data_IF_583380070713
#
_entry.id   IF_583380070713
#
_cell.length_a   1.000
_cell.length_b   1.000
_cell.length_c   1.000
_cell.angle_alpha   90.00
_cell.angle_beta   90.00
_cell.angle_gamma   90.00
#
_symmetry.space_group_name_H-M   'P 1'
#
loop_
_entity.id
_entity.type
_entity.pdbx_description
1 polymer ?
#
# COMPACT_ATOMS: atom_id res chain seq x y z
N UNK A 1 -9.00 -20.20 -29.86
CA UNK A 1 -9.91 -20.29 -28.63
C UNK A 1 -9.99 -20.75 -27.77
N UNK A 2 -9.00 -20.73 -27.08
CA UNK A 2 -8.98 -21.66 -25.46
C UNK A 2 -9.22 -20.44 -24.92
N UNK A 3 -10.27 -21.41 -23.62
CA UNK A 3 -10.97 -20.33 -22.66
C UNK A 3 -10.56 -19.58 -22.30
N UNK A 4 -10.90 -18.18 -21.83
CA UNK A 4 -10.35 -17.02 -21.33
C UNK A 4 -11.05 -17.44 -19.82
N UNK A 5 -12.46 -18.22 -19.85
CA UNK A 5 -12.79 -18.21 -18.65
C UNK A 5 -11.55 -19.27 -17.64
N UNK A 6 -11.04 -20.47 -18.19
CA UNK A 6 -9.93 -21.20 -17.64
C UNK A 6 -8.41 -20.38 -16.69
N UNK A 7 -8.60 -19.47 -17.87
CA UNK A 7 -7.30 -18.33 -17.02
C UNK A 7 -7.61 -17.44 -15.60
N UNK A 8 -8.84 -17.46 -15.73
CA UNK A 8 -9.68 -16.28 -14.67
C UNK A 8 -9.64 -17.12 -13.25
N UNK A 9 -9.73 -18.94 -13.24
CA UNK A 9 -10.27 -19.60 -11.92
C UNK A 9 -9.39 -19.65 -11.16
N UNK A 10 -7.75 -19.27 -11.33
CA UNK A 10 -6.46 -19.63 -10.43
C UNK A 10 -6.57 -17.68 -9.32
N UNK A 11 -7.40 -16.48 -9.59
CA UNK A 11 -7.12 -15.21 -9.31
C UNK A 11 -8.13 -14.94 -8.64
N UNK A 12 -8.78 -15.30 -7.53
CA UNK A 12 -9.51 -14.71 -6.50
C UNK A 12 -9.26 -13.30 -6.30
N UNK A 13 -10.20 -12.29 -6.34
CA UNK A 13 -10.34 -11.32 -5.85
C UNK A 13 -11.71 -10.89 -4.97
N UNK A 14 -11.53 -11.44 -3.79
CA UNK A 14 -12.29 -11.19 -2.87
C UNK A 14 -13.12 -9.90 -2.40
N UNK A 15 -13.07 -8.76 -3.54
CA UNK A 15 -13.52 -7.51 -2.84
C UNK A 15 -12.32 -6.29 -2.47
N UNK A 16 -11.26 -7.21 -1.70
CA UNK A 16 -10.05 -6.40 -1.69
C UNK A 16 -9.16 -6.61 -1.75
N UNK A 17 -7.67 -6.11 -2.08
CA UNK A 17 -6.83 -6.57 -1.31
C UNK A 17 -6.00 -5.63 -0.36
N UNK A 18 -5.38 -6.08 0.68
CA UNK A 18 -4.00 -5.69 1.50
C UNK A 18 -3.38 -5.79 1.46
N UNK A 19 -2.44 -4.78 1.21
CA UNK A 19 -1.01 -5.01 0.81
C UNK A 19 -0.43 -4.29 2.65
N UNK A 20 0.65 -4.98 3.11
CA UNK A 20 0.84 -4.35 4.64
C UNK A 20 2.21 -4.45 5.06
N UNK A 21 3.01 -5.06 3.48
CA UNK A 21 4.19 -4.40 3.38
C UNK A 21 4.85 -4.04 2.13
N UNK A 22 5.40 -2.57 1.93
CA UNK A 22 5.80 -2.09 0.59
C UNK A 22 7.27 -1.95 0.78
N UNK A 23 8.06 -2.46 -0.21
CA UNK A 23 9.85 -2.16 0.13
C UNK A 23 10.24 -1.95 -1.05
N UNK A 24 11.13 -1.03 -0.81
CA UNK A 24 12.48 -0.60 -2.64
C UNK A 24 12.98 -1.47 -2.72
N UNK A 25 13.82 -2.10 -3.85
CA UNK A 25 14.39 -3.10 -3.72
C UNK A 25 15.74 -2.46 -4.61
N UNK A 26 17.10 -2.94 -4.10
CA UNK A 26 17.98 -2.82 -4.68
C UNK A 26 18.73 -3.98 -4.89
N UNK A 27 19.14 -4.23 -6.39
CA UNK A 27 19.70 -5.71 -6.65
C UNK A 27 21.47 -5.41 -6.23
N UNK A 28 22.20 -5.77 -4.91
CA UNK A 28 23.93 -5.74 -4.93
C UNK A 28 24.70 -6.56 -5.64
N UNK A 29 24.20 -7.21 -7.03
CA UNK A 29 25.04 -7.81 -7.60
C UNK A 29 26.57 -7.14 -8.96
N UNK A 30 27.29 -6.78 -8.45
CA UNK A 30 28.13 -6.04 -9.62
C UNK A 30 28.42 -6.99 -11.01
N UNK A 31 27.55 -7.79 -10.83
CA UNK A 31 27.01 -8.61 -12.65
C UNK A 31 25.96 -9.00 -12.67
N UNK A 32 25.26 -9.08 -13.66
CA UNK A 32 24.07 -9.13 -14.36
C UNK A 32 23.33 -10.39 -14.26
N UNK A 33 23.01 -10.61 -12.63
CA UNK A 33 22.27 -11.43 -12.62
C UNK A 33 20.54 -11.00 -12.90
N UNK A 34 19.82 -11.66 -13.62
CA UNK A 34 18.58 -11.33 -13.79
C UNK A 34 17.78 -12.00 -12.72
N UNK A 35 16.59 -11.03 -12.49
CA UNK A 35 15.43 -10.85 -11.57
C UNK A 35 14.74 -12.66 -11.36
N UNK A 36 14.64 -13.19 -12.68
CA UNK A 36 14.57 -14.45 -13.08
C UNK A 36 15.33 -15.65 -12.37
N UNK A 37 16.76 -15.45 -12.31
CA UNK A 37 17.68 -16.12 -11.55
C UNK A 37 17.60 -16.12 -9.89
N UNK A 38 17.14 -14.81 -9.52
CA UNK A 38 17.24 -14.27 -8.19
C UNK A 38 15.78 -15.32 -7.60
N UNK A 39 14.92 -15.45 -8.53
CA UNK A 39 13.61 -16.00 -8.05
C UNK A 39 13.62 -17.75 -8.34
N UNK A 40 14.43 -17.78 -9.15
CA UNK A 40 15.00 -19.52 -9.18
C UNK A 40 15.77 -19.93 -7.96
N UNK A 41 16.16 -19.40 -7.25
CA UNK A 41 17.09 -19.40 -6.75
C UNK A 41 16.13 -19.97 -5.17
N UNK A 42 14.92 -18.94 -4.76
CA UNK A 42 14.70 -19.42 -3.52
C UNK A 42 14.47 -20.85 -3.40
N UNK A 43 14.31 -21.42 -2.03
CA UNK A 43 13.26 -22.49 -1.46
C UNK A 43 12.40 -22.89 -2.40
N UNK A 44 12.24 -23.81 -3.12
CA UNK A 44 10.93 -24.29 -3.56
C UNK A 44 10.10 -24.85 -2.56
N UNK A 45 8.88 -24.51 -2.26
CA UNK A 45 8.04 -25.55 -1.76
C UNK A 45 7.56 -26.96 -1.84
N UNK A 46 7.68 -27.64 -1.23
CA UNK A 46 7.00 -29.16 -1.88
C UNK A 46 5.85 -29.46 0.01
N UNK A 47 4.56 -29.96 -0.74
CA UNK A 47 3.74 -30.54 0.59
C UNK A 47 4.91 -31.70 1.55
N UNK A 48 4.95 -31.46 2.66
CA UNK A 48 5.56 -32.04 3.85
C UNK A 48 4.45 -33.41 4.21
N UNK A 49 4.67 -33.90 5.31
CA UNK A 49 3.67 -34.29 6.06
C UNK A 49 3.53 -34.06 7.81
N UNK A 50 3.23 -34.69 8.83
CA UNK A 50 2.26 -34.10 10.07
C UNK A 50 4.11 -33.78 10.93
N UNK A 51 4.67 -34.43 10.40
CA UNK A 51 6.04 -34.79 11.50
C UNK A 51 7.61 -33.74 10.93
N UNK A 52 6.79 -33.63 9.78
CA UNK A 52 8.09 -32.92 8.74
C UNK A 52 7.32 -31.76 7.76
N UNK A 53 6.50 -31.25 8.45
CA UNK A 53 6.36 -29.76 7.61
C UNK A 53 7.00 -28.99 6.76
N UNK A 54 6.93 -28.83 5.34
CA UNK A 54 7.98 -27.75 4.50
C UNK A 54 7.09 -26.22 4.89
N UNK A 55 8.38 -25.49 4.06
CA UNK A 55 8.03 -23.93 3.76
C UNK A 55 8.99 -23.67 2.50
N UNK A 56 8.41 -22.88 1.45
CA UNK A 56 9.14 -22.29 0.47
C UNK A 56 8.19 -21.72 -0.45
N UNK A 57 8.90 -21.48 -1.87
CA UNK A 57 8.46 -20.56 -2.37
C UNK A 57 7.86 -21.27 -3.51
N UNK A 58 6.25 -20.68 -4.18
CA UNK A 58 6.15 -21.00 -5.58
C UNK A 58 6.01 -19.78 -6.91
N UNK A 59 6.24 -19.94 -7.57
CA UNK A 59 6.36 -19.04 -8.90
C UNK A 59 4.73 -19.07 -9.11
N UNK A 60 4.42 -17.61 -9.71
CA UNK A 60 2.83 -17.79 -10.26
C UNK A 60 2.97 -17.22 -11.51
N UNK A 61 2.12 -17.72 -12.49
CA UNK A 61 1.77 -17.47 -14.36
C UNK A 61 1.42 -16.05 -13.73
N UNK A 62 1.17 -15.36 -13.19
CA UNK A 62 0.57 -13.60 -12.90
C UNK A 62 1.32 -12.85 -14.09
N UNK A 63 2.18 -12.84 -13.80
CA UNK A 63 2.80 -12.13 -15.25
C UNK A 63 2.60 -12.37 -16.92
N UNK A 64 2.85 -14.11 -16.84
CA UNK A 64 2.73 -14.30 -18.29
C UNK A 64 0.75 -14.30 -18.45
N UNK A 65 0.08 -14.46 -17.60
CA UNK A 65 -1.41 -14.37 -17.78
C UNK A 65 -1.61 -12.47 -17.93
N UNK A 66 -1.33 -11.34 -17.34
CA UNK A 66 -1.36 -10.33 -17.66
C UNK A 66 -0.63 -10.07 -18.82
N UNK A 67 0.04 -10.58 -19.40
CA UNK A 67 0.52 -10.34 -20.80
C UNK A 67 -0.39 -10.64 -21.81
N UNK A 68 -1.01 -11.77 -21.83
CA UNK A 68 -2.06 -12.53 -22.46
C UNK A 68 -3.11 -11.96 -22.94
N UNK A 69 -3.57 -10.85 -21.91
CA UNK A 69 -4.94 -10.13 -21.97
C UNK A 69 -5.43 -9.50 -23.04
N UNK A 70 -4.37 -8.98 -24.16
CA UNK A 70 -3.77 -8.57 -25.40
C UNK A 70 -4.82 -7.01 -25.40
N UNK A 71 -5.61 -6.54 -24.28
CA UNK A 71 -5.86 -5.12 -24.49
C UNK A 71 -5.04 -4.45 -23.28
N UNK A 72 -4.06 -4.58 -22.97
CA UNK A 72 -3.39 -3.79 -21.87
C UNK A 72 -2.96 -2.59 -22.72
N UNK A 73 -2.58 -1.27 -21.57
CA UNK A 73 -2.14 0.00 -22.12
C UNK A 73 -0.45 -0.42 -22.27
N UNK A 74 0.32 0.36 -22.83
CA UNK A 74 1.74 0.00 -23.43
C UNK A 74 1.98 0.10 -21.54
N UNK A 75 2.01 1.41 -20.94
CA UNK A 75 2.35 1.29 -19.69
C UNK A 75 2.13 0.08 -18.50
N UNK A 76 1.21 -0.74 -18.95
CA UNK A 76 0.51 -2.06 -17.92
C UNK A 76 1.48 -2.91 -18.90
N UNK A 77 1.65 -3.28 -19.81
CA UNK A 77 2.73 -4.50 -20.76
C UNK A 77 3.58 -4.16 -19.98
N UNK A 78 4.63 -3.29 -20.22
CA UNK A 78 6.12 -2.84 -19.57
C UNK A 78 5.93 -3.25 -17.98
N UNK A 79 4.85 -2.52 -17.50
CA UNK A 79 4.17 -2.81 -15.98
C UNK A 79 4.55 -4.53 -16.11
N UNK A 80 3.81 -5.57 -16.75
CA UNK A 80 3.72 -7.13 -16.47
C UNK A 80 4.90 -7.73 -16.98
N UNK A 81 5.65 -7.30 -17.88
CA UNK A 81 6.95 -7.59 -18.51
C UNK A 81 8.22 -7.61 -17.41
N UNK A 82 7.85 -6.47 -16.25
CA UNK A 82 8.34 -6.56 -15.09
C UNK A 82 8.08 -7.22 -13.77
N UNK A 83 7.34 -7.39 -13.97
CA UNK A 83 6.38 -8.03 -12.40
C UNK A 83 6.83 -9.60 -12.58
N UNK A 84 7.29 -9.94 -11.46
CA UNK A 84 7.41 -11.72 -10.90
C UNK A 84 6.46 -11.16 -9.94
N UNK A 85 5.70 -13.02 -9.79
CA UNK A 85 4.49 -13.14 -8.92
C UNK A 85 4.98 -14.52 -8.13
N UNK A 86 5.19 -14.36 -6.73
CA UNK A 86 5.38 -15.47 -5.85
C UNK A 86 4.30 -15.42 -5.15
N UNK A 87 4.42 -17.10 -4.08
CA UNK A 87 3.55 -17.43 -3.31
C UNK A 87 4.40 -17.90 -2.02
N UNK A 88 4.58 -17.48 -0.90
CA UNK A 88 5.77 -18.22 -0.31
C UNK A 88 4.20 -19.12 0.81
N UNK A 89 4.64 -20.45 1.17
CA UNK A 89 3.68 -21.14 1.50
C UNK A 89 4.60 -21.60 3.17
N UNK A 90 3.53 -21.63 4.60
CA UNK A 90 4.35 -21.89 5.58
C UNK A 90 3.74 -23.14 5.81
N UNK A 91 3.42 -24.78 5.63
CA UNK A 91 3.10 -25.16 5.69
C UNK A 91 3.24 -26.29 7.67
N UNK A 92 1.79 -26.27 8.22
CA UNK A 92 1.53 -26.47 9.41
C UNK A 92 0.32 -27.53 9.59
N UNK A 93 -0.06 -28.48 10.61
CA UNK A 93 -0.62 -29.51 10.39
C UNK A 93 -1.47 -29.60 11.26
N UNK A 94 -2.79 -29.78 11.18
CA UNK A 94 -3.94 -29.57 12.41
C UNK A 94 -4.44 -30.84 12.92
N UNK A 95 -4.24 -31.28 13.98
CA UNK A 95 -4.76 -32.58 14.25
C UNK A 95 -6.66 -32.14 14.35
N UNK A 96 -7.67 -33.48 13.74
CA UNK A 96 -9.21 -33.38 13.81
C UNK A 96 -9.65 -34.48 13.57
N UNK A 97 -10.72 -34.73 15.02
CA UNK A 97 -11.22 -35.78 14.65
C UNK A 97 -12.50 -35.78 14.19
N UNK A 98 -12.19 -36.81 13.19
CA UNK A 98 -13.86 -37.27 12.02
C UNK A 98 -13.80 -38.60 12.36
N UNK A 99 -14.84 -39.05 11.47
CA UNK A 99 -15.39 -40.46 11.50
C UNK A 99 -14.75 -41.41 10.57
N UNK A 100 -14.37 -42.49 10.90
CA UNK A 100 -13.76 -43.17 9.46
C UNK A 100 -15.47 -43.84 8.38
N UNK A 101 -14.75 -44.25 7.82
CA UNK A 101 -16.11 -44.86 6.75
C UNK A 101 -16.79 -45.96 7.72
N UNK A 102 -16.44 -46.66 8.64
CA UNK A 102 -17.13 -47.34 9.73
C UNK A 102 -17.94 -46.70 10.28
N UNK A 103 -18.03 -45.22 10.95
CA UNK A 103 -18.15 -44.61 11.87
C UNK A 103 -17.49 -44.84 13.35
N UNK A 104 -16.28 -44.96 13.40
CA UNK A 104 -15.54 -44.72 14.25
C UNK A 104 -14.56 -43.47 14.21
N UNK A 105 -14.63 -42.31 15.51
CA UNK A 105 -13.69 -41.68 16.04
C UNK A 105 -12.36 -42.25 15.58
N UNK A 106 -11.63 -41.36 14.52
CA UNK A 106 -10.05 -41.26 14.24
C UNK A 106 -9.67 -40.11 13.88
N UNK A 107 -8.19 -40.07 14.41
CA UNK A 107 -7.72 -38.38 14.22
C UNK A 107 -6.61 -38.26 12.79
N UNK A 108 -7.59 -37.80 12.10
CA UNK A 108 -6.78 -37.08 10.85
C UNK A 108 -6.11 -35.65 11.01
N UNK A 109 -5.02 -36.01 10.33
CA UNK A 109 -4.13 -34.39 10.03
C UNK A 109 -4.75 -33.84 8.74
N UNK A 110 -5.15 -32.51 9.06
CA UNK A 110 -5.03 -32.17 7.56
C UNK A 110 -4.06 -30.55 7.88
N UNK A 111 -3.61 -30.56 6.38
CA UNK A 111 -2.95 -29.78 6.12
C UNK A 111 -3.16 -27.76 6.32
N UNK A 112 -2.42 -26.94 6.86
CA UNK A 112 -3.17 -25.90 6.95
C UNK A 112 -2.03 -24.91 6.68
N UNK A 113 -2.38 -24.37 5.65
CA UNK A 113 -1.12 -23.12 4.70
C UNK A 113 -1.14 -21.47 5.14
N UNK A 114 -0.17 -21.00 6.51
CA UNK A 114 -0.33 -20.09 6.02
C UNK A 114 0.42 -19.40 4.80
N UNK A 115 -0.10 -18.42 4.19
CA UNK A 115 0.55 -18.03 2.63
C UNK A 115 0.79 -16.23 2.90
N UNK A 116 1.50 -16.18 2.30
CA UNK A 116 2.16 -14.67 1.91
C UNK A 116 2.42 -15.12 0.25
N UNK A 117 1.44 -13.81 -0.10
CA UNK A 117 1.89 -13.42 -1.76
C UNK A 117 2.74 -12.41 -1.65
N UNK A 118 3.71 -12.76 -2.93
CA UNK A 118 5.10 -11.02 -2.99
C UNK A 118 4.41 -11.23 -4.74
N UNK A 119 4.74 -9.37 -5.07
CA UNK A 119 4.93 -9.00 -6.03
C UNK A 119 5.69 -8.06 -6.06
N UNK A 120 6.79 -8.32 -7.22
CA UNK A 120 7.94 -7.29 -7.06
C UNK A 120 7.72 -7.41 -8.34
N UNK A 121 7.69 -5.90 -8.66
CA UNK A 121 7.81 -5.11 -9.81
C UNK A 121 9.06 -4.70 -10.05
N UNK A 122 9.80 -5.91 -10.87
CA UNK A 122 11.79 -5.10 -10.93
C UNK A 122 12.25 -3.72 -11.74
N UNK A 123 10.63 -3.25 -12.51
CA UNK A 123 10.96 -2.15 -13.19
C UNK A 123 11.10 -0.77 -12.50
N UNK A 124 10.20 -1.14 -11.59
CA UNK A 124 10.23 0.37 -10.44
C UNK A 124 10.95 -0.02 -9.14
N UNK A 125 11.64 -1.47 -8.92
CA UNK A 125 12.02 -1.38 -7.63
C UNK A 125 11.00 -1.35 -6.78
N UNK A 126 10.09 -2.20 -6.61
CA UNK A 126 9.15 -2.28 -5.74
C UNK A 126 8.52 -3.56 -5.34
N UNK A 127 8.85 -3.96 -4.13
CA UNK A 127 7.91 -5.23 -3.86
C UNK A 127 7.27 -4.84 -3.06
N UNK A 128 5.60 -5.73 -3.53
CA UNK A 128 4.67 -5.84 -2.30
C UNK A 128 4.29 -7.13 -2.08
N UNK A 129 3.93 -6.87 -0.41
CA UNK A 129 3.67 -8.03 0.10
C UNK A 129 2.05 -8.21 0.74
N UNK A 130 1.35 -9.14 0.35
CA UNK A 130 0.11 -9.17 0.57
C UNK A 130 0.00 -10.75 1.58
N UNK A 131 -0.46 -10.44 2.99
CA UNK A 131 -0.36 -11.41 4.06
C UNK A 131 -1.01 -10.93 5.02
N UNK A 132 -1.51 -11.86 6.38
CA UNK A 132 -1.80 -11.16 7.52
C UNK A 132 -0.93 -10.34 8.08
N UNK A 133 -0.92 -9.15 8.92
CA UNK A 133 0.13 -8.68 9.36
C UNK A 133 0.85 -8.96 10.57
N UNK A 134 0.31 -10.02 11.02
CA UNK A 134 1.01 -10.77 12.06
C UNK A 134 1.72 -11.98 11.57
N UNK A 135 1.49 -12.41 10.68
CA UNK A 135 2.13 -13.81 9.97
C UNK A 135 3.33 -13.05 9.28
N UNK A 136 3.57 -11.60 8.32
CA UNK A 136 4.36 -10.90 7.91
C UNK A 136 5.23 -10.79 9.12
N UNK A 137 4.82 -10.23 9.90
CA UNK A 137 6.03 -9.96 11.22
C UNK A 137 6.59 -11.10 11.48
N UNK A 138 5.97 -12.20 11.45
CA UNK A 138 6.43 -13.39 12.16
C UNK A 138 8.01 -13.90 11.04
N UNK A 139 7.34 -13.67 10.20
CA UNK A 139 8.08 -14.57 9.21
C UNK A 139 8.91 -13.28 8.28
N UNK A 140 9.44 -12.11 8.69
CA UNK A 140 10.10 -10.61 8.11
C UNK A 140 11.74 -11.20 7.79
N UNK A 141 11.89 -12.01 8.66
CA UNK A 141 13.25 -11.98 8.57
C UNK A 141 13.67 -12.99 7.48
N UNK A 142 12.85 -14.72 8.13
CA UNK A 142 13.18 -15.81 6.47
C UNK A 142 12.83 -15.20 5.47
N UNK A 143 11.61 -14.26 4.94
CA UNK A 143 11.36 -13.24 3.69
C UNK A 143 12.61 -12.55 3.20
N UNK A 144 12.90 -11.70 4.01
CA UNK A 144 14.36 -10.64 4.23
C UNK A 144 15.60 -12.15 3.79
N UNK A 145 15.63 -12.50 4.47
CA UNK A 145 16.80 -13.73 4.23
C UNK A 145 16.84 -14.86 2.84
N UNK A 146 15.99 -14.64 2.35
CA UNK A 146 15.57 -15.47 1.13
C UNK A 146 15.94 -14.42 -0.42
N UNK A 147 15.47 -13.20 0.27
CA UNK A 147 15.63 -12.23 -0.71
C UNK A 147 16.72 -11.36 -0.49
N UNK A 148 17.54 -11.35 0.84
CA UNK A 148 18.52 -10.50 1.00
C UNK A 148 20.18 -11.23 0.31
N UNK A 149 20.19 -12.35 -0.01
CA UNK A 149 21.40 -12.90 -0.60
C UNK A 149 21.90 -11.85 -2.04
N UNK A 150 20.72 -11.60 -2.88
CA UNK A 150 20.91 -10.75 -3.89
C UNK A 150 20.27 -9.84 -3.65
N UNK A 151 19.69 -8.75 -3.04
CA UNK A 151 18.09 -7.87 -3.07
C UNK A 151 18.73 -7.17 -1.78
N UNK A 152 18.67 -5.56 -1.51
CA UNK A 152 18.03 -5.29 -0.75
C UNK A 152 16.74 -5.00 -0.39
N UNK A 153 16.17 -5.14 0.22
CA UNK A 153 14.85 -4.43 0.82
C UNK A 153 14.92 -3.85 1.64
N UNK A 154 14.61 -2.18 1.54
CA UNK A 154 14.10 -1.01 2.09
C UNK A 154 12.65 -0.33 2.21
N UNK A 155 12.37 -1.18 4.16
CA UNK A 155 10.65 -0.58 4.04
C UNK A 155 9.91 0.93 3.54
N UNK A 156 9.08 0.80 3.18
CA UNK A 156 8.17 1.98 2.79
C UNK A 156 7.58 2.31 3.60
N UNK A 157 8.04 3.68 4.12
CA UNK A 157 6.94 3.78 5.20
C UNK A 157 6.12 5.21 4.83
N UNK A 158 4.86 5.26 4.59
CA UNK A 158 4.60 6.59 4.34
C UNK A 158 4.30 7.84 5.37
N UNK A 159 4.50 8.81 5.28
CA UNK A 159 5.02 10.35 6.01
C UNK A 159 3.55 10.82 6.36
N UNK A 160 3.46 11.68 7.29
CA UNK A 160 1.94 12.48 7.40
C UNK A 160 2.40 13.31 6.50
N UNK A 161 3.60 14.16 6.09
CA UNK A 161 3.64 15.32 5.28
C UNK A 161 3.14 15.34 3.84
N UNK A 162 3.49 13.75 3.52
CA UNK A 162 2.81 13.03 2.51
C UNK A 162 1.65 13.30 1.97
N UNK A 163 0.99 12.72 2.91
CA UNK A 163 -0.62 12.66 3.13
C UNK A 163 -1.27 14.43 2.45
N UNK A 164 -0.68 15.05 3.77
CA UNK A 164 -0.92 16.29 3.57
C UNK A 164 -0.69 17.10 2.35
N UNK A 165 0.14 16.70 1.37
CA UNK A 165 0.93 17.18 -0.15
C UNK A 165 -0.02 16.56 -1.27
N UNK A 166 -0.19 14.84 -0.92
CA UNK A 166 -1.71 14.68 -1.52
C UNK A 166 -2.87 15.77 -1.58
N UNK A 167 -3.44 16.02 -0.73
CA UNK A 167 -4.08 16.82 -0.68
C UNK A 167 -4.24 18.24 -1.13
N UNK A 168 -2.93 18.84 -0.81
CA UNK A 168 -2.33 19.82 -1.51
C UNK A 168 -3.05 19.79 -2.88
N UNK A 169 -2.03 18.96 -3.49
CA UNK A 169 -1.97 18.90 -5.11
C UNK A 169 -3.56 18.36 -5.28
N UNK A 170 -4.38 17.57 -5.39
CA UNK A 170 -5.79 17.67 -5.47
C UNK A 170 -6.73 19.10 -5.13
N UNK A 171 -5.90 20.03 -4.34
CA UNK A 171 -6.79 21.17 -4.03
C UNK A 171 -6.31 22.11 -5.15
N UNK A 172 -5.30 21.76 -5.63
CA UNK A 172 -4.46 22.71 -6.91
C UNK A 172 -5.14 21.91 -8.14
N UNK A 173 -5.68 21.19 -8.18
CA UNK A 173 -6.59 19.85 -9.62
C UNK A 173 -4.80 19.52 -10.09
N UNK A 174 -3.77 19.74 -9.70
CA UNK A 174 -2.44 19.07 -9.74
C UNK A 174 -2.74 17.72 -10.02
N UNK A 175 -2.18 16.86 -11.08
CA UNK A 175 -1.68 15.50 -10.85
C UNK A 175 -0.62 15.08 -9.76
N UNK A 176 -0.42 13.76 -9.39
CA UNK A 176 0.55 13.32 -8.61
C UNK A 176 1.97 12.93 -9.32
N UNK A 177 1.83 12.45 -10.56
CA UNK A 177 3.08 12.36 -11.55
C UNK A 177 2.05 12.03 -12.47
N UNK A 178 2.61 11.29 -14.09
CA UNK A 178 2.06 11.37 -15.54
C UNK A 178 0.66 10.29 -15.21
N UNK A 179 1.13 9.46 -14.64
CA UNK A 179 0.33 8.35 -14.78
C UNK A 179 -1.48 8.49 -13.64
N UNK A 180 -0.76 9.34 -12.32
CA UNK A 180 -1.65 8.92 -11.59
C UNK A 180 -1.82 10.75 -10.86
N UNK A 181 -3.34 10.66 -11.14
CA UNK A 181 -4.17 11.48 -10.07
C UNK A 181 -4.84 11.25 -9.16
N UNK A 182 -5.30 12.33 -8.00
CA UNK A 182 -6.80 12.30 -7.08
C UNK A 182 -7.70 12.62 -7.70
N UNK A 183 -8.46 12.06 -7.91
CA UNK A 183 -10.09 12.33 -7.91
C UNK A 183 -11.05 12.91 -7.08
N UNK A 184 -11.16 12.98 -6.02
CA UNK A 184 -11.13 13.36 -4.70
C UNK A 184 -10.56 12.12 -3.30
N UNK A 185 -10.68 12.55 -2.85
CA UNK A 185 -10.38 11.79 -1.15
C UNK A 185 -11.49 12.23 -0.66
N UNK A 186 -12.45 10.68 -0.16
CA UNK A 186 -13.32 10.65 0.41
C UNK A 186 -13.07 10.15 2.13
N UNK A 187 -12.13 10.04 2.59
CA UNK A 187 -12.22 9.29 4.00
C UNK A 187 -11.00 10.29 4.38
N UNK A 188 -10.47 10.38 5.74
CA UNK A 188 -9.20 11.20 5.85
C UNK A 188 -9.29 10.76 7.68
N UNK A 189 -8.30 10.09 8.18
CA UNK A 189 -8.15 10.15 9.84
C UNK A 189 -6.70 11.47 10.26
N UNK A 190 -6.82 11.66 11.32
CA UNK A 190 -5.69 12.38 12.01
C UNK A 190 -5.55 11.68 13.01
N UNK A 191 -3.89 11.21 13.66
CA UNK A 191 -3.85 10.80 14.72
C UNK A 191 -3.79 11.87 15.78
N UNK A 192 -4.40 11.75 16.89
CA UNK A 192 -3.74 12.82 18.13
C UNK A 192 -2.91 12.19 18.85
N UNK A 193 -1.87 13.49 19.02
CA UNK A 193 -0.57 12.81 19.87
C UNK A 193 -0.99 12.92 21.64
N UNK A 194 -1.64 13.73 21.34
CA UNK A 194 -1.97 14.11 22.52
C UNK A 194 -4.01 14.17 23.06
N UNK A 195 -4.36 13.42 24.48
CA UNK A 195 -6.06 13.05 24.81
C UNK A 195 -6.16 14.85 25.05
N UNK A 196 -6.49 15.47 24.03
CA UNK A 196 -7.07 17.03 24.02
C UNK A 196 -8.54 16.78 23.62
N UNK A 197 -9.25 17.26 24.25
CA UNK A 197 -10.75 17.74 23.62
C UNK A 197 -11.68 17.53 22.23
N UNK A 198 -10.49 17.63 21.11
CA UNK A 198 -10.64 17.40 20.07
C UNK A 198 -10.43 15.89 19.31
N UNK A 199 -9.81 15.06 20.31
CA UNK A 199 -9.63 13.54 19.73
C UNK A 199 -9.30 13.63 18.53
N UNK A 200 -9.39 12.24 17.99
CA UNK A 200 -8.59 11.85 16.86
C UNK A 200 -10.20 12.11 15.52
N UNK A 201 -9.63 12.65 14.54
CA UNK A 201 -10.59 13.62 13.61
C UNK A 201 -10.96 12.34 12.46
N UNK A 202 -12.39 11.60 12.09
CA UNK A 202 -12.59 10.54 11.03
C UNK A 202 -13.74 11.02 10.58
N UNK A 203 -13.05 11.41 9.16
CA UNK A 203 -14.43 11.71 8.27
C UNK A 203 -14.24 10.56 7.58
N UNK A 204 -15.79 9.59 7.88
CA UNK A 204 -16.46 8.67 6.62
C UNK A 204 -17.50 9.58 5.85
N UNK A 205 -16.69 9.14 4.65
CA UNK A 205 -17.92 9.31 3.58
C UNK A 205 -18.21 10.79 2.89
N UNK A 206 -17.19 11.91 2.93
CA UNK A 206 -17.10 12.74 2.06
C UNK A 206 -16.95 13.02 0.66
N UNK A 207 -17.70 14.24 -0.32
CA UNK A 207 -17.65 14.33 -0.93
C UNK A 207 -16.26 14.81 -1.87
N UNK A 208 -15.65 15.68 -0.40
CA UNK A 208 -14.07 16.08 -0.88
C UNK A 208 -13.66 16.64 1.02
N UNK A 209 -12.67 15.90 1.38
CA UNK A 209 -12.88 15.91 2.96
C UNK A 209 -11.79 17.18 2.93
N UNK A 210 -11.57 17.89 2.09
CA UNK A 210 -10.79 19.25 1.99
C UNK A 210 -12.28 20.55 2.22
N UNK A 211 -13.30 20.04 2.13
CA UNK A 211 -14.57 20.80 2.88
C UNK A 211 -15.33 19.87 4.61
N UNK A 212 -14.65 18.62 4.55
CA UNK A 212 -15.31 18.98 5.97
C UNK A 212 -13.68 19.52 7.51
N UNK A 213 -15.04 19.92 7.81
CA UNK A 213 -14.33 20.70 9.21
C UNK A 213 -13.93 19.67 10.14
N UNK A 214 -14.44 18.21 10.29
CA UNK A 214 -13.66 17.34 10.64
C UNK A 214 -12.64 17.02 10.11
N UNK A 215 -11.90 17.25 9.20
CA UNK A 215 -10.83 17.19 8.65
C UNK A 215 -9.43 18.27 8.71
N UNK A 216 -10.47 19.38 8.67
CA UNK A 216 -9.55 20.42 8.79
C UNK A 216 -9.25 21.23 9.68
N UNK A 217 -10.03 21.46 10.51
CA UNK A 217 -9.80 21.92 12.31
C UNK A 217 -8.68 21.07 12.57
N UNK A 218 -8.97 19.74 13.01
CA UNK A 218 -7.37 18.89 13.23
C UNK A 218 -6.18 19.25 12.86
N UNK A 219 -5.97 19.52 10.92
CA UNK A 219 -5.04 19.80 10.47
C UNK A 219 -4.72 21.58 10.75
N UNK A 220 -5.35 22.30 11.03
CA UNK A 220 -4.70 23.51 11.68
C UNK A 220 -4.47 23.68 12.90
N UNK A 221 -5.56 22.74 13.65
CA UNK A 221 -4.65 22.82 14.94
C UNK A 221 -3.34 21.83 14.98
N UNK A 222 -2.56 21.62 13.83
CA UNK A 222 -1.41 20.90 13.99
C UNK A 222 -1.24 19.47 13.81
N UNK A 223 -2.43 18.59 14.49
CA UNK A 223 -2.91 17.28 14.40
C UNK A 223 -1.94 16.75 12.60
N UNK A 224 -1.57 15.52 12.85
CA UNK A 224 -1.33 14.74 11.66
C UNK A 224 -2.01 14.07 10.92
N UNK A 225 -1.86 14.12 9.46
CA UNK A 225 -2.76 13.03 8.71
C UNK A 225 -2.43 11.37 8.34
N UNK A 226 -3.28 10.73 9.50
CA UNK A 226 -2.44 9.41 9.29
C UNK A 226 -2.79 8.13 8.48
N UNK A 227 -4.33 8.39 7.77
CA UNK A 227 -4.92 7.65 6.55
C UNK A 227 -5.45 8.99 5.89
N UNK A 228 -5.15 8.07 4.42
CA UNK A 228 -6.14 9.23 3.34
C UNK A 228 -7.14 8.06 2.43
N UNK A 229 -8.14 7.79 2.17
CA UNK A 229 -8.68 6.66 1.18
C UNK A 229 -9.52 8.06 0.25
N UNK A 230 -9.22 7.62 -1.19
CA UNK A 230 -10.02 8.46 -2.13
C UNK A 230 -9.91 7.28 -3.49
N UNK A 231 -10.49 8.02 -4.04
CA UNK A 231 -10.74 7.62 -5.75
C UNK A 231 -9.63 8.05 -6.37
N UNK A 232 -8.46 7.65 -7.12
CA UNK A 232 -7.35 7.64 -8.27
C UNK A 232 -7.48 7.29 -9.45
N UNK A 233 -7.13 8.19 -10.20
CA UNK A 233 -7.18 7.95 -11.49
C UNK A 233 -5.61 7.24 -11.71
N UNK A 234 -5.32 6.46 -12.63
CA UNK A 234 -4.32 5.48 -12.97
C UNK A 234 -4.60 5.23 -14.49
N UNK A 235 -3.79 5.71 -15.15
CA UNK A 235 -4.41 5.87 -16.59
C UNK A 235 -5.50 6.19 -17.11
N UNK A 236 -6.04 4.63 -17.89
CA UNK A 236 -7.64 5.11 -18.11
C UNK A 236 -8.98 4.51 -16.94
N UNK A 237 -8.22 3.88 -15.59
CA UNK A 237 -8.87 3.16 -14.84
C UNK A 237 -8.73 4.19 -13.40
N UNK A 238 -9.69 3.93 -12.81
CA UNK A 238 -10.27 4.51 -11.36
C UNK A 238 -10.12 3.82 -10.72
N UNK A 239 -9.71 3.99 -9.59
CA UNK A 239 -9.12 3.07 -8.59
C UNK A 239 -9.85 3.69 -6.87
N UNK A 240 -10.41 2.94 -6.07
CA UNK A 240 -10.46 3.21 -4.95
C UNK A 240 -8.84 2.80 -3.84
N UNK A 241 -8.67 3.54 -3.51
CA UNK A 241 -7.67 3.06 -2.49
C UNK A 241 -7.63 3.82 -0.73
N UNK A 242 -7.47 2.97 0.18
CA UNK A 242 -6.83 3.61 1.50
C UNK A 242 -5.32 3.08 1.91
N UNK A 243 -5.24 4.32 1.76
CA UNK A 243 -3.37 4.47 2.19
C UNK A 243 -3.21 5.01 3.93
N UNK A 244 -2.37 4.30 4.32
CA UNK A 244 -2.43 4.52 5.87
C UNK A 244 -0.56 4.71 6.18
N UNK A 245 -0.37 5.59 7.21
CA UNK A 245 0.68 5.63 7.68
C UNK A 245 1.57 4.42 7.94
N UNK A 246 2.85 4.37 7.97
CA UNK A 246 3.75 2.73 7.58
C UNK A 246 3.44 2.11 6.83
N UNK A 247 3.19 2.30 5.79
CA UNK A 247 2.79 1.77 4.31
C UNK A 247 1.99 0.81 4.02
N UNK A 248 0.90 0.36 4.41
CA UNK A 248 0.00 -0.27 4.49
C UNK A 248 -1.07 0.34 3.80
N UNK A 249 -1.64 -0.25 2.54
CA UNK A 249 -2.51 -0.06 1.58
C UNK A 249 -3.58 -0.83 0.80
N UNK A 250 -4.69 -0.45 0.80
CA UNK A 250 -5.50 -1.41 0.85
C UNK A 250 -7.03 -0.72 -0.58
N UNK A 251 -6.35 -1.69 -1.66
CA UNK A 251 -7.10 -0.98 -2.78
C UNK A 251 -9.10 -2.09 -2.59
N UNK A 252 -10.09 -1.32 -2.91
CA UNK A 252 -11.21 -1.68 -2.59
C UNK A 252 -11.72 -1.70 -4.30
N UNK A 253 -12.52 -2.99 -4.15
CA UNK A 253 -13.38 -3.10 -5.28
C UNK A 253 -14.67 -3.42 -5.48
N UNK A 254 -15.20 -3.50 -4.46
CA UNK A 254 -16.34 -3.36 -4.15
C UNK A 254 -17.44 -1.98 -4.62
N UNK A 255 -16.65 -1.36 -4.46
CA UNK A 255 -17.53 0.17 -4.66
C UNK A 255 -16.52 1.01 -5.75
N UNK A 256 -16.19 0.44 -6.64
CA UNK A 256 -14.89 1.11 -7.37
C UNK A 256 -15.15 0.48 -9.09
N UNK A 257 -15.23 1.40 -9.77
CA UNK A 257 -14.83 0.92 -11.45
C UNK A 257 -14.22 -0.09 -11.91
N UNK A 258 -13.58 -0.79 -10.83
CA UNK A 258 -13.12 -1.84 -10.85
C UNK A 258 -13.58 -2.95 -10.92
N UNK A 259 -14.74 -2.88 -10.23
CA UNK A 259 -15.82 -4.27 -10.21
C UNK A 259 -16.17 -4.36 -11.32
N UNK A 260 -15.99 -4.08 -12.77
CA UNK A 260 -16.47 -4.05 -13.96
C UNK A 260 -15.02 -5.23 -14.71
N UNK A 261 -14.35 -5.18 -14.45
CA UNK A 261 -13.40 -6.00 -14.84
C UNK A 261 -12.76 -6.92 -14.06
N UNK A 262 -12.11 -7.68 -15.21
CA UNK A 262 -12.28 -9.46 -14.25
C UNK A 262 -10.95 -9.36 -13.07
N UNK A 263 -11.14 -10.27 -12.56
CA UNK A 263 -10.05 -10.62 -11.41
C UNK A 263 -8.00 -10.17 -11.29
N UNK A 264 -8.02 -10.94 -12.67
CA UNK A 264 -6.88 -10.78 -13.18
C UNK A 264 -6.37 -9.08 -13.49
N UNK A 265 -7.52 -8.91 -13.97
CA UNK A 265 -7.02 -7.04 -14.45
C UNK A 265 -6.99 -6.48 -13.05
N UNK A 266 -8.19 -6.97 -12.34
CA UNK A 266 -8.19 -6.03 -11.03
C UNK A 266 -6.73 -6.02 -10.38
N UNK A 267 -6.07 -7.03 -10.33
CA UNK A 267 -4.45 -7.44 -9.90
C UNK A 267 -3.80 -6.65 -10.10
N UNK A 268 -3.60 -6.76 -11.51
CA UNK A 268 -2.58 -5.53 -12.49
C UNK A 268 -2.79 -4.08 -12.17
N UNK A 269 -3.94 -3.94 -11.96
CA UNK A 269 -4.40 -2.55 -12.09
C UNK A 269 -3.72 -1.88 -10.42
N UNK A 270 -4.30 -3.07 -9.60
CA UNK A 270 -3.76 -2.90 -8.33
C UNK A 270 -2.50 -3.02 -7.76
N UNK A 271 -1.79 -3.77 -8.62
CA UNK A 271 -0.33 -3.76 -8.40
C UNK A 271 0.37 -2.39 -8.95
N UNK A 272 -0.54 -2.05 -9.71
CA UNK A 272 0.58 -1.05 -10.96
C UNK A 272 0.31 0.30 -9.71
N UNK A 273 -0.96 0.69 -8.98
CA UNK A 273 -1.00 1.72 -8.33
C UNK A 273 -0.10 1.27 -7.08
N UNK A 274 -0.16 0.22 -6.98
CA UNK A 274 1.13 0.37 -5.60
C UNK A 274 2.70 0.87 -5.82
N UNK A 275 3.23 -0.04 -7.31
CA UNK A 275 4.49 0.36 -7.74
C UNK A 275 4.43 2.11 -7.90
N UNK A 276 3.44 2.84 -8.62
CA UNK A 276 3.22 4.33 -8.86
C UNK A 276 3.53 4.87 -7.21
N UNK A 277 2.66 4.48 -6.61
CA UNK A 277 2.61 5.33 -5.09
C UNK A 277 3.62 5.01 -4.52
N UNK A 278 4.66 4.17 -4.50
CA UNK A 278 6.13 4.02 -3.58
C UNK A 278 7.03 4.84 -4.71
N UNK A 279 6.81 4.88 -6.12
CA UNK A 279 7.71 5.35 -6.59
C UNK A 279 7.50 7.49 -6.40
N UNK A 280 5.96 7.49 -6.80
CA UNK A 280 5.35 9.12 -6.04
C UNK A 280 6.40 9.55 -4.40
N UNK A 281 6.14 8.36 -3.76
CA UNK A 281 6.53 8.87 -2.51
C UNK A 281 8.14 9.11 -2.18
N UNK A 282 9.07 7.90 -2.94
CA UNK A 282 10.51 8.40 -2.88
C UNK A 282 10.64 9.79 -4.20
N UNK A 283 10.09 9.96 -4.83
CA UNK A 283 10.26 11.07 -6.16
C UNK A 283 9.80 12.65 -5.10
N UNK A 284 8.73 12.02 -4.35
CA UNK A 284 8.19 13.32 -3.14
C UNK A 284 9.49 13.69 -2.31
N UNK A 285 10.56 12.64 -1.58
CA UNK A 285 11.37 12.73 -0.90
C UNK A 285 12.69 13.42 -1.36
N UNK A 286 12.85 13.60 -2.34
CA UNK A 286 13.71 14.44 -3.55
C UNK A 286 13.13 15.26 -3.98
N UNK A 287 12.23 15.75 -3.79
CA UNK A 287 11.61 16.99 -4.14
C UNK A 287 12.39 18.65 -3.32
N UNK A 288 12.29 19.23 -3.84
CA UNK A 288 12.57 20.84 -3.65
C UNK A 288 11.79 20.75 -2.32
N UNK A 289 12.68 21.36 -1.01
CA UNK A 289 11.35 22.06 -0.42
C UNK A 289 9.78 22.54 0.04
N UNK A 290 10.40 23.47 -1.27
CA UNK A 290 9.13 24.63 -1.77
C UNK A 290 8.23 23.89 -2.75
N UNK A 291 8.39 22.56 -3.13
CA UNK A 291 7.87 21.83 -4.07
C UNK A 291 6.73 20.59 -3.01
N UNK A 292 7.80 20.14 -2.16
CA UNK A 292 7.44 19.12 -1.15
C UNK A 292 6.12 19.36 -0.01
N UNK A 293 6.06 20.47 0.17
CA UNK A 293 5.39 21.10 1.65
C UNK A 293 4.78 22.61 1.17
N UNK A 294 3.17 22.29 1.30
CA UNK A 294 2.51 23.08 1.19
C UNK A 294 2.91 24.58 1.30
N UNK A 295 2.38 25.70 0.76
CA UNK A 295 2.66 27.33 1.07
C UNK A 295 1.42 27.10 1.84
N UNK A 296 1.78 28.58 3.22
CA UNK A 296 1.06 29.07 4.01
C UNK A 296 -0.15 29.60 3.42
N UNK A 297 -0.48 29.93 2.07
CA UNK A 297 -1.61 30.40 1.59
C UNK A 297 -2.57 28.93 1.33
N UNK A 298 -2.39 27.73 1.66
CA UNK A 298 -3.10 26.47 1.30
C UNK A 298 -4.11 26.47 2.69
N UNK A 299 -3.34 26.65 3.95
CA UNK A 299 -3.92 26.75 5.13
C UNK A 299 -4.54 28.35 5.14
N UNK A 300 -4.68 29.33 4.81
CA UNK A 300 -5.35 30.02 4.67
C UNK A 300 -6.81 29.71 3.64
N UNK A 301 -6.53 29.25 2.42
CA UNK A 301 -7.54 28.71 1.77
C UNK A 301 -8.33 27.23 2.54
N UNK A 302 -8.07 26.54 3.53
CA UNK A 302 -8.52 25.54 4.52
C UNK A 302 -9.26 26.06 5.18
N UNK A 303 -8.67 27.39 6.05
CA UNK A 303 -9.34 28.01 7.21
C UNK A 303 -10.84 28.87 6.42
N UNK A 304 -10.88 29.56 5.73
CA UNK A 304 -11.58 29.75 4.95
C UNK A 304 -12.89 28.66 4.41
N UNK A 305 -12.39 27.89 3.90
CA UNK A 305 -13.13 26.62 3.64
C UNK A 305 -14.06 26.12 4.76
N UNK A 306 -13.40 25.82 6.10
CA UNK A 306 -14.20 25.97 7.10
C UNK A 306 -14.95 27.05 7.76
N UNK A 307 -14.48 28.07 7.82
CA UNK A 307 -15.67 29.32 7.80
C UNK A 307 -16.95 29.35 7.06
N UNK A 308 -16.67 29.49 5.73
CA UNK A 308 -17.87 29.11 5.01
C UNK A 308 -18.78 27.75 5.37
N UNK A 309 -18.45 26.44 5.56
CA UNK A 309 -18.85 25.37 6.49
C UNK A 309 -19.26 26.37 7.95
N UNK A 310 -19.54 27.12 8.44
CA UNK A 310 -20.00 27.51 9.60
C UNK A 310 -19.32 26.99 10.58
N UNK A 311 -18.03 26.72 10.43
CA UNK A 311 -17.10 26.91 11.49
C UNK A 311 -16.33 27.52 11.73
N UNK A 312 -16.15 28.45 13.10
CA UNK A 312 -15.72 29.62 14.23
C UNK A 312 -14.42 29.17 14.32
N UNK A 313 -13.17 29.69 14.09
CA UNK A 313 -11.96 29.58 14.46
C UNK A 313 -11.45 29.55 15.86
N UNK A 314 -11.52 28.24 16.48
CA UNK A 314 -11.15 28.25 17.93
C UNK A 314 -9.46 27.94 17.95
N UNK A 315 -8.91 27.97 17.06
CA UNK A 315 -7.40 28.05 17.43
C UNK A 315 -6.56 28.67 16.29
N UNK A 316 -5.39 29.20 16.11
CA UNK A 316 -4.75 29.77 15.76
C UNK A 316 -4.18 29.32 14.77
N UNK A 317 -3.83 29.24 13.47
CA UNK A 317 -3.57 28.66 12.65
C UNK A 317 -1.80 29.04 12.14
N UNK A 318 -1.29 30.28 12.77
CA UNK A 318 0.05 30.61 12.35
C UNK A 318 0.99 30.06 13.23
N UNK A 319 0.43 28.86 13.76
CA UNK A 319 1.37 27.73 14.76
C UNK A 319 1.93 26.62 13.21
N UNK A 320 0.65 26.17 12.25
CA UNK A 320 1.28 25.53 11.37
C UNK A 320 2.26 25.52 10.19
N UNK A 321 1.01 27.07 10.01
CA UNK A 321 1.72 28.00 8.47
C UNK A 321 3.26 28.22 8.75
N UNK A 322 3.39 28.84 9.86
CA UNK A 322 5.00 29.06 10.02
C UNK A 322 5.91 28.04 10.67
N UNK A 323 5.42 26.59 11.56
CA UNK A 323 5.95 24.75 10.62
C UNK A 323 6.01 24.99 9.52
N UNK A 324 5.21 24.57 8.80
CA UNK A 324 5.38 24.50 7.10
C UNK A 324 6.56 25.44 6.10
N UNK A 325 6.22 26.68 7.10
CA UNK A 325 7.37 27.62 6.15
C UNK A 325 8.68 27.53 6.01
N UNK A 326 8.91 27.13 7.57
CA UNK A 326 10.77 26.51 8.09
C UNK A 326 10.83 25.30 7.22
N UNK A 327 9.80 24.45 6.84
CA UNK A 327 9.75 22.93 6.20
C UNK A 327 10.51 23.64 5.09
N UNK A 328 9.28 24.49 3.81
CA UNK A 328 10.00 25.06 2.62
C UNK A 328 11.22 25.68 2.60
N UNK A 329 11.62 25.99 3.54
CA UNK A 329 13.01 27.15 3.79
C UNK A 329 14.17 25.86 4.22
N UNK A 330 13.69 24.29 4.13
CA UNK A 330 14.59 23.40 4.17
C UNK A 330 15.30 23.17 5.79
N UNK A 331 14.58 23.92 6.79
CA UNK A 331 14.69 24.13 8.12
C UNK A 331 13.79 22.70 8.63
N UNK A 332 14.61 22.06 9.27
CA UNK A 332 14.40 20.84 10.06
C UNK A 332 13.38 21.16 11.05
N UNK A 333 12.65 20.43 11.37
CA UNK A 333 11.73 20.35 12.52
C UNK A 333 12.15 19.51 13.88
N UNK A 334 12.45 20.31 14.70
CA UNK A 334 13.33 19.70 15.95
C UNK A 334 12.50 18.55 17.00
N UNK A 335 11.04 18.47 16.63
CA UNK A 335 9.81 17.64 17.28
C UNK A 335 9.67 16.12 16.85
N UNK A 336 10.50 15.82 15.63
CA UNK A 336 10.39 14.51 15.20
C UNK A 336 11.18 13.11 15.59
N UNK A 337 12.11 13.98 16.35
CA UNK A 337 13.41 12.88 16.74
C UNK A 337 12.83 11.44 18.13
N UNK A 338 11.57 12.28 18.94
CA UNK A 338 10.83 11.33 19.95
C UNK A 338 10.15 10.67 19.58
N UNK A 339 9.59 10.16 18.95
CA UNK A 339 8.60 9.84 18.41
C UNK A 339 8.44 8.20 18.00
N UNK A 340 9.80 8.22 16.96
CA UNK A 340 9.72 6.37 16.36
C UNK A 340 10.47 5.92 17.57
N UNK A 341 11.02 6.44 18.58
CA UNK A 341 11.70 5.50 19.56
C UNK A 341 10.81 4.93 20.63
N UNK A 342 9.78 5.37 20.90
CA UNK A 342 8.37 4.77 21.49
C UNK A 342 7.76 3.88 21.21
N UNK A 343 7.54 3.82 19.81
CA UNK A 343 6.65 2.96 19.13
C UNK A 343 7.33 1.26 18.70
N UNK A 344 8.86 2.01 18.54
CA UNK A 344 9.20 0.36 18.76
C UNK A 344 10.49 -0.51 19.42
N UNK A 345 9.65 0.23 20.40
CA UNK A 345 10.10 -0.95 21.85
C UNK A 345 8.86 -1.85 22.67
#
# INVERSE_FOLDING_TARGET
MSDVTTIEDDYEYPGWLVFNGLFKTSVHSEGSVSPQEIVDRFDKYSSGSPNEPDSGFEVKELPDKLQQMGELSEATEEFAQGLHALRYVDEDWVEQWGYDEDGKEEMYFLPNHDEIRIYWDYVNDVVAFKGQKQLLKRKQDDLLAALSGDVKLEEVNFDFDFFLWILYKQYQGEPLSTDLRVRNITRGSTAAETKDNMGAGDVRESNNVLRSVLMIAPILSGKKIDKIQGNFIMGNHQVKAQIEFGGKVHVKVSDSPLSTLSDLRRMGVSLRLLSELVTLFEDWKQLDPEERYPPASFFDDMTDNAEEEGWIARFDPEEVKERYKRKRQGIGDDTYETAAVEDAS
#
